data_IF_894999893572
#
_entry.id   IF_894999893572
#
_cell.length_a   1.000
_cell.length_b   1.000
_cell.length_c   1.000
_cell.angle_alpha   90.00
_cell.angle_beta   90.00
_cell.angle_gamma   90.00
#
_symmetry.space_group_name_H-M   'P 1'
#
loop_
_entity.id
_entity.type
_entity.pdbx_description
1 polymer ?
#
# COMPACT_ATOMS: atom_id res chain seq x y z
N UNK A 1 35.20 2.85 -26.75
CA UNK A 1 33.74 2.11 -25.55
C UNK A 1 33.40 3.05 -24.43
N UNK A 2 32.49 3.57 -24.56
CA UNK A 2 32.01 4.81 -23.18
C UNK A 2 31.13 3.87 -23.11
N UNK A 3 30.70 3.26 -22.11
CA UNK A 3 29.84 3.24 -21.09
C UNK A 3 29.47 4.57 -20.15
N UNK A 4 27.95 5.19 -21.16
CA UNK A 4 27.22 6.38 -20.14
C UNK A 4 26.96 5.71 -19.76
N UNK A 5 27.51 5.50 -17.92
CA UNK A 5 27.10 5.24 -16.83
C UNK A 5 25.91 5.88 -16.15
N UNK A 6 24.62 5.61 -17.16
CA UNK A 6 23.44 6.49 -16.75
C UNK A 6 23.38 6.19 -15.83
N UNK A 7 23.15 8.12 -14.89
CA UNK A 7 22.95 8.34 -13.83
C UNK A 7 22.07 7.61 -13.21
N UNK A 8 22.01 6.71 -12.21
CA UNK A 8 21.41 5.87 -11.16
C UNK A 8 20.73 6.90 -10.00
N UNK A 9 19.55 7.87 -10.94
CA UNK A 9 19.16 9.11 -9.95
C UNK A 9 18.31 8.20 -8.94
N UNK A 10 19.18 8.25 -7.79
CA UNK A 10 17.97 7.68 -6.52
C UNK A 10 17.06 8.38 -6.34
N UNK A 11 15.84 7.65 -5.53
CA UNK A 11 14.34 8.31 -5.04
C UNK A 11 15.47 9.53 -3.75
N UNK A 12 14.84 10.49 -3.34
CA UNK A 12 14.94 11.37 -2.37
C UNK A 12 13.43 11.21 -1.42
N UNK A 13 13.78 12.02 -0.52
CA UNK A 13 12.52 11.88 0.80
C UNK A 13 11.18 12.55 -0.05
N UNK A 14 11.96 13.74 -0.40
CA UNK A 14 10.70 15.01 -1.09
C UNK A 14 10.26 14.30 -2.64
N UNK A 15 10.68 13.16 -3.23
CA UNK A 15 10.27 12.80 -4.10
C UNK A 15 9.18 11.69 -3.87
N UNK A 16 9.54 10.89 -3.03
CA UNK A 16 8.61 9.99 -2.14
C UNK A 16 7.40 10.49 -1.90
N UNK A 17 7.60 11.66 -0.81
CA UNK A 17 6.47 12.37 -0.21
C UNK A 17 5.53 12.95 -1.50
N UNK A 18 6.12 14.08 -2.73
CA UNK A 18 5.01 14.04 -3.69
C UNK A 18 4.42 12.75 -4.09
N UNK A 19 5.01 11.71 -4.49
CA UNK A 19 4.68 10.31 -5.35
C UNK A 19 2.99 9.86 -4.12
N UNK A 20 3.68 9.66 -2.75
CA UNK A 20 2.65 9.77 -1.61
C UNK A 20 1.12 10.56 -2.05
N UNK A 21 1.27 11.65 -1.96
CA UNK A 21 0.64 13.03 -2.31
C UNK A 21 -0.11 12.90 -3.69
N UNK A 22 0.69 12.12 -4.67
CA UNK A 22 -0.36 12.33 -5.68
C UNK A 22 -0.91 11.04 -5.47
N UNK A 23 -0.59 9.74 -5.03
CA UNK A 23 -1.29 8.18 -5.08
C UNK A 23 -2.36 8.05 -4.23
N UNK A 24 -2.18 8.64 -3.17
CA UNK A 24 -3.25 8.95 -2.44
C UNK A 24 -5.00 8.93 -2.59
N UNK A 25 -5.02 9.87 -3.19
CA UNK A 25 -6.11 10.47 -3.32
C UNK A 25 -6.68 8.93 -4.48
N UNK A 26 -5.90 8.47 -5.16
CA UNK A 26 -6.37 7.36 -6.04
C UNK A 26 -6.85 6.10 -5.63
N UNK A 27 -6.40 6.13 -3.88
CA UNK A 27 -6.91 5.03 -3.55
C UNK A 27 -7.90 4.23 -3.03
N UNK A 28 -8.52 3.46 -2.99
CA UNK A 28 -9.99 3.00 -2.21
C UNK A 28 -9.99 3.82 -1.24
N UNK A 29 -11.72 3.70 -1.22
CA UNK A 29 -12.26 3.67 0.17
C UNK A 29 -12.03 2.92 1.10
N UNK A 30 -12.64 3.08 2.60
CA UNK A 30 -12.62 1.64 3.59
C UNK A 30 -14.00 0.89 3.49
N UNK A 31 -13.89 -0.03 3.46
CA UNK A 31 -15.24 -0.79 4.32
C UNK A 31 -15.47 -1.82 5.31
N UNK A 32 -16.47 -1.04 5.93
CA UNK A 32 -16.70 -1.82 7.16
C UNK A 32 -17.43 -3.06 7.28
N UNK A 33 -16.61 -3.76 7.72
CA UNK A 33 -16.96 -5.73 7.40
C UNK A 33 -17.60 -5.84 9.10
N UNK A 34 -18.14 -6.72 8.94
CA UNK A 34 -19.30 -7.77 9.85
C UNK A 34 -18.46 -8.07 11.08
N UNK A 35 -18.72 -7.61 12.21
CA UNK A 35 -18.19 -7.14 13.28
C UNK A 35 -17.48 -5.95 14.11
N UNK A 36 -17.50 -4.87 13.06
CA UNK A 36 -17.24 -3.56 13.15
C UNK A 36 -15.42 -3.35 12.89
N UNK A 37 -15.14 -4.43 11.86
CA UNK A 37 -14.05 -4.21 11.64
C UNK A 37 -13.81 -3.35 10.29
N UNK A 38 -12.57 -2.37 10.75
CA UNK A 38 -12.73 -1.52 8.95
C UNK A 38 -11.30 -2.21 8.35
N UNK A 39 -11.51 -2.35 7.05
CA UNK A 39 -10.84 -2.89 5.88
C UNK A 39 -10.36 -1.62 4.99
N UNK A 40 -9.35 -1.37 4.71
CA UNK A 40 -8.56 -0.90 3.46
C UNK A 40 -8.05 -1.65 2.82
N UNK A 41 -8.26 -1.38 1.30
CA UNK A 41 -7.73 -2.19 0.41
C UNK A 41 -6.81 -0.75 -0.24
N UNK A 42 -4.97 -1.11 -0.42
CA UNK A 42 -4.59 -0.70 -0.74
C UNK A 42 -3.84 -1.01 -1.89
N UNK A 43 -2.70 -0.32 -2.46
CA UNK A 43 -1.92 -0.77 -3.72
C UNK A 43 -0.16 -0.76 -3.27
N UNK A 44 0.33 -1.18 -3.19
CA UNK A 44 1.49 -1.78 -2.73
C UNK A 44 1.81 -1.21 -1.37
N UNK A 45 1.17 -1.65 -0.75
CA UNK A 45 1.38 -1.35 0.39
C UNK A 45 1.21 -0.06 1.47
N UNK A 46 0.75 0.68 0.07
CA UNK A 46 0.19 2.08 0.61
C UNK A 46 -1.60 2.39 0.73
N UNK A 47 -2.02 2.72 1.26
CA UNK A 47 -3.45 3.13 1.80
C UNK A 47 -3.83 4.43 1.99
N UNK A 48 -4.68 4.61 1.67
CA UNK A 48 -5.69 6.11 1.71
C UNK A 48 -6.17 6.36 3.23
N UNK A 49 -5.50 7.44 3.60
CA UNK A 49 -5.85 8.07 5.30
C UNK A 49 -6.86 8.82 5.27
N UNK A 50 -8.09 9.49 3.98
CA UNK A 50 -8.98 9.92 4.21
C UNK A 50 -10.05 8.51 3.68
N UNK A 51 -9.90 7.55 4.08
CA UNK A 51 -10.67 6.13 3.54
C UNK A 51 -12.34 6.50 4.24
N UNK A 52 -11.97 6.47 5.62
CA UNK A 52 -13.08 6.59 6.30
C UNK A 52 -14.33 7.25 5.58
N UNK A 53 -15.74 6.46 5.30
CA UNK A 53 -17.09 7.11 5.04
C UNK A 53 -17.54 7.61 6.02
N UNK A 54 -17.48 7.16 7.31
CA UNK A 54 -18.28 7.79 8.69
C UNK A 54 -17.45 7.27 9.92
N UNK A 55 -16.89 8.67 10.31
CA UNK A 55 -16.20 8.93 11.89
C UNK A 55 -16.45 7.54 12.68
N UNK A 56 -17.88 7.57 12.93
CA UNK A 56 -18.48 6.81 14.11
C UNK A 56 -17.64 5.06 13.79
N UNK A 57 -17.11 5.06 13.18
CA UNK A 57 -16.56 3.95 12.55
C UNK A 57 -15.19 3.67 13.44
N UNK A 58 -14.79 4.61 14.12
CA UNK A 58 -13.76 4.81 14.68
C UNK A 58 -14.01 4.30 15.99
N UNK A 59 -15.45 4.48 16.80
CA UNK A 59 -16.26 3.83 18.13
C UNK A 59 -15.48 4.62 19.27
N UNK A 60 -15.12 5.87 19.17
CA UNK A 60 -14.88 6.80 19.97
C UNK A 60 -13.30 6.02 20.37
N UNK A 61 -12.88 5.12 20.05
CA UNK A 61 -11.53 4.61 20.81
C UNK A 61 -10.12 5.08 20.08
N UNK A 62 -10.18 5.34 18.65
CA UNK A 62 -9.07 6.56 17.58
C UNK A 62 -10.21 7.78 17.71
N UNK A 63 -9.33 9.11 17.42
CA UNK A 63 -10.09 10.02 16.85
C UNK A 63 -9.62 10.04 15.03
N UNK A 64 -10.48 11.02 14.12
CA UNK A 64 -10.24 10.89 12.87
C UNK A 64 -8.63 10.87 12.62
N UNK A 65 -8.27 12.70 13.26
CA UNK A 65 -7.04 12.73 13.20
C UNK A 65 -5.79 11.53 13.38
N UNK A 66 -5.77 10.70 14.34
CA UNK A 66 -5.16 9.91 14.96
C UNK A 66 -5.22 8.45 14.06
N UNK A 67 -6.55 8.33 13.52
CA UNK A 67 -6.61 7.49 12.35
C UNK A 67 -5.81 7.77 11.12
N UNK A 68 -5.58 9.00 10.31
CA UNK A 68 -5.62 9.86 9.64
C UNK A 68 -3.56 9.32 9.41
N UNK A 69 -3.16 9.74 11.04
CA UNK A 69 -1.80 9.76 11.46
C UNK A 69 -1.09 8.45 11.34
N UNK A 70 -2.27 7.58 11.44
CA UNK A 70 -1.82 5.89 12.01
C UNK A 70 -1.54 5.31 10.43
N UNK A 71 -2.56 5.64 9.53
CA UNK A 71 -2.30 5.03 8.34
C UNK A 71 -1.04 6.06 7.04
N UNK A 72 -0.84 7.62 7.89
CA UNK A 72 0.41 8.16 7.59
C UNK A 72 1.79 7.26 7.58
N UNK A 73 1.76 7.19 9.10
CA UNK A 73 2.85 6.51 9.31
C UNK A 73 2.97 5.59 8.40
N UNK A 74 2.34 4.09 8.19
CA UNK A 74 2.52 3.05 7.88
C UNK A 74 3.19 3.78 6.31
N UNK A 75 2.45 4.27 5.39
CA UNK A 75 2.38 5.25 4.22
C UNK A 75 3.65 5.39 3.96
N UNK A 76 4.10 6.57 5.00
CA UNK A 76 5.91 6.75 4.71
C UNK A 76 6.28 5.47 5.02
N UNK A 77 6.71 4.85 6.15
CA UNK A 77 7.72 3.74 6.30
C UNK A 77 7.71 2.54 5.06
N UNK A 78 6.58 3.25 4.66
CA UNK A 78 6.21 1.88 3.44
C UNK A 78 7.48 2.41 2.08
N UNK A 79 6.85 3.94 1.85
CA UNK A 79 7.45 4.73 0.86
C UNK A 79 9.11 4.70 1.34
N UNK A 80 9.23 5.17 2.13
CA UNK A 80 10.99 5.43 2.43
C UNK A 80 11.86 3.89 2.52
N UNK A 81 11.50 3.24 2.09
CA UNK A 81 12.18 1.96 1.82
C UNK A 81 12.67 2.64 0.33
N UNK A 82 11.88 3.10 -0.67
CA UNK A 82 12.47 3.82 -2.07
C UNK A 82 13.53 4.81 -2.21
N UNK A 83 13.78 5.33 -0.95
CA UNK A 83 15.03 6.35 -0.34
C UNK A 83 16.55 5.84 -0.69
N UNK A 84 17.25 6.47 -1.53
CA UNK A 84 18.43 5.67 -2.12
C UNK A 84 18.57 4.56 -3.00
N UNK A 85 17.16 4.13 -3.65
CA UNK A 85 16.99 3.00 -4.35
C UNK A 85 17.05 3.62 -5.88
N UNK A 86 17.86 3.16 -6.83
CA UNK A 86 17.55 3.76 -8.49
C UNK A 86 15.95 4.08 -8.56
N UNK A 87 15.60 5.19 -9.28
CA UNK A 87 14.67 4.87 -9.76
C UNK A 87 14.34 4.33 -11.33
N UNK A 88 15.05 3.89 -11.44
CA UNK A 88 14.48 2.48 -12.96
C UNK A 88 14.50 1.04 -12.07
N UNK A 89 13.55 0.55 -12.25
CA UNK A 89 12.70 -0.52 -12.14
C UNK A 89 13.35 -1.45 -12.92
N UNK A 90 14.66 -2.49 -12.04
CA UNK A 90 15.13 -3.68 -13.13
C UNK A 90 14.56 -5.10 -12.57
N UNK A 91 13.86 -5.95 -13.86
CA UNK A 91 12.59 -6.72 -12.99
C UNK A 91 13.68 -7.47 -12.48
N UNK A 92 14.97 -8.08 -11.94
CA UNK A 92 15.61 -8.25 -10.81
C UNK A 92 14.84 -8.00 -9.42
N UNK A 93 14.76 -6.58 -9.26
CA UNK A 93 14.37 -5.77 -8.15
C UNK A 93 13.27 -5.84 -7.93
N UNK A 94 12.46 -5.89 -8.49
CA UNK A 94 10.76 -6.01 -8.37
C UNK A 94 10.14 -6.57 -7.15
N UNK A 95 10.63 -7.92 -7.43
CA UNK A 95 10.49 -8.90 -5.66
C UNK A 95 11.07 -8.37 -4.81
N UNK A 96 12.35 -8.25 -4.45
CA UNK A 96 13.15 -7.22 -3.82
C UNK A 96 12.54 -5.93 -3.15
N UNK A 97 11.82 -4.88 -3.63
CA UNK A 97 11.15 -3.97 -3.61
C UNK A 97 10.16 -3.97 -2.81
N UNK A 98 9.42 -5.19 -3.56
CA UNK A 98 8.07 -5.67 -2.89
C UNK A 98 8.36 -6.01 -1.41
N UNK A 99 8.71 -6.92 -1.20
CA UNK A 99 9.77 -7.70 0.34
C UNK A 99 10.01 -6.54 1.62
N UNK A 100 10.70 -5.18 0.80
CA UNK A 100 11.37 -4.27 1.37
C UNK A 100 9.95 -3.45 2.71
N UNK A 101 9.12 -2.99 0.88
CA UNK A 101 7.83 -2.62 1.35
C UNK A 101 6.71 -2.95 2.72
N UNK A 102 6.52 -4.94 2.21
CA UNK A 102 5.88 -5.83 2.86
C UNK A 102 6.40 -5.13 4.44
N UNK A 103 7.96 -5.84 4.28
CA UNK A 103 8.41 -5.77 5.89
C UNK A 103 7.99 -4.41 6.73
N UNK A 104 8.25 -3.28 6.21
CA UNK A 104 8.36 -1.94 6.72
C UNK A 104 7.00 -1.36 6.93
N UNK A 105 5.84 -2.25 6.51
CA UNK A 105 4.74 -2.12 6.52
C UNK A 105 4.19 -3.04 7.61
N UNK A 106 4.60 -4.21 7.89
CA UNK A 106 4.32 -4.76 8.96
C UNK A 106 4.88 -4.61 10.29
N UNK A 107 6.28 -3.69 10.19
CA UNK A 107 6.86 -3.24 11.07
C UNK A 107 5.97 -1.99 11.77
N UNK A 108 5.50 -1.11 10.84
CA UNK A 108 4.64 -0.33 11.17
C UNK A 108 3.24 -0.39 12.30
N UNK A 109 3.24 -1.11 11.50
CA UNK A 109 1.80 -1.94 12.07
C UNK A 109 2.35 -2.33 13.74
N UNK A 110 2.76 -3.22 13.49
CA UNK A 110 3.77 -3.89 15.08
C UNK A 110 3.69 -2.61 15.88
N UNK A 111 4.31 -1.42 15.47
CA UNK A 111 4.91 -0.44 16.12
C UNK A 111 3.50 -0.01 16.58
N UNK A 112 2.50 0.35 15.61
CA UNK A 112 1.00 0.81 16.05
C UNK A 112 0.39 -0.27 17.13
N UNK A 113 0.28 -1.14 17.37
CA UNK A 113 -0.20 -2.16 17.74
C UNK A 113 0.36 -2.23 19.52
N UNK A 114 1.55 -1.62 19.15
CA UNK A 114 2.18 -1.14 20.96
C UNK A 114 1.75 0.21 21.61
N UNK A 115 1.36 1.03 20.33
CA UNK A 115 0.95 2.23 20.88
C UNK A 115 -0.78 2.28 21.25
N UNK A 116 -1.39 1.56 20.87
CA UNK A 116 -2.89 1.48 20.75
C UNK A 116 -3.39 0.32 21.34
N UNK A 117 -3.68 0.40 22.69
CA UNK A 117 -4.06 -0.88 23.47
C UNK A 117 -5.51 -1.28 23.20
N UNK A 118 -6.38 -0.69 22.49
CA UNK A 118 -7.74 -0.87 22.31
C UNK A 118 -8.59 -1.19 20.96
N UNK A 119 -7.34 -1.04 20.09
CA UNK A 119 -7.49 -1.32 19.29
C UNK A 119 -5.78 -2.34 17.81
N UNK A 120 -6.35 -3.36 17.53
CA UNK A 120 -5.41 -3.92 16.79
C UNK A 120 -5.20 -3.67 15.02
N UNK A 121 -4.86 -3.56 14.26
CA UNK A 121 -3.94 -3.28 13.77
C UNK A 121 -3.27 -4.45 12.66
N UNK A 122 -4.05 -5.05 11.80
CA UNK A 122 -3.34 -6.17 10.96
C UNK A 122 -2.75 -5.94 9.52
N UNK A 123 -1.34 -6.24 9.45
CA UNK A 123 -1.64 -5.98 7.65
C UNK A 123 -1.45 -7.58 6.92
N UNK A 124 -2.41 -7.26 5.99
CA UNK A 124 -1.91 -8.65 4.74
C UNK A 124 -1.47 -8.48 3.82
N UNK A 125 -0.75 -9.18 3.22
CA UNK A 125 -0.15 -8.65 1.60
C UNK A 125 -0.94 -10.08 0.97
N UNK A 126 -1.37 -10.17 -0.18
CA UNK A 126 -2.01 -10.98 -0.70
C UNK A 126 -1.69 -11.05 -2.26
N UNK A 127 -1.68 -11.91 -2.92
CA UNK A 127 -1.31 -11.86 -4.37
C UNK A 127 -2.76 -12.17 -4.80
N UNK A 128 -3.01 -11.10 -5.43
CA UNK A 128 -4.01 -10.62 -6.58
C UNK A 128 -3.88 -11.39 -8.01
N UNK A 129 -4.56 -12.04 -8.11
CA UNK A 129 -4.29 -12.10 -9.95
C UNK A 129 -5.39 -11.67 -10.51
N UNK A 130 -5.61 -9.92 -11.56
CA UNK A 130 -6.67 -9.90 -11.69
C UNK A 130 -6.70 -10.70 -13.23
N UNK A 131 -7.82 -11.58 -13.49
CA UNK A 131 -8.06 -11.57 -14.86
C UNK A 131 -9.05 -10.72 -15.78
N UNK A 132 -8.06 -9.78 -16.51
CA UNK A 132 -8.98 -9.23 -17.14
C UNK A 132 -9.13 -9.90 -18.70
N UNK A 133 -10.79 -10.05 -18.90
CA UNK A 133 -11.19 -10.96 -19.51
C UNK A 133 -11.38 -9.52 -21.06
N UNK A 134 -10.75 -9.71 -22.21
CA UNK A 134 -10.66 -9.06 -23.19
C UNK A 134 -11.65 -9.77 -23.73
N UNK A 135 -12.98 -9.56 -23.95
CA UNK A 135 -14.16 -9.66 -24.61
C UNK A 135 -13.68 -9.84 -26.64
N UNK A 136 -13.64 -10.71 -27.14
CA UNK A 136 -13.36 -10.93 -28.31
C UNK A 136 -13.71 -10.35 -29.46
N UNK A 137 -13.17 -9.48 -29.74
CA UNK A 137 -14.35 -9.03 -31.03
C UNK A 137 -13.64 -9.40 -32.29
N UNK A 138 -12.51 -10.08 -32.18
CA UNK A 138 -11.12 -10.51 -33.39
C UNK A 138 -10.73 -11.52 -33.26
N UNK A 139 -11.63 -13.23 -33.36
CA UNK A 139 -11.01 -14.70 -33.74
C UNK A 139 -9.80 -15.12 -33.47
N UNK A 140 -9.29 -14.42 -32.20
CA UNK A 140 -7.84 -14.96 -31.77
C UNK A 140 -7.73 -15.18 -30.27
N UNK A 141 -7.85 -16.16 -29.68
CA UNK A 141 -7.85 -16.25 -28.45
C UNK A 141 -6.29 -16.53 -27.66
N UNK A 142 -5.76 -15.46 -27.78
CA UNK A 142 -4.33 -15.58 -26.87
C UNK A 142 -5.16 -15.90 -25.11
N UNK A 143 -3.92 -16.36 -24.78
CA UNK A 143 -3.69 -16.59 -23.00
C UNK A 143 -3.44 -15.14 -22.73
N UNK A 144 -4.04 -14.86 -21.87
CA UNK A 144 -3.91 -13.20 -21.05
C UNK A 144 -2.62 -13.49 -20.20
N UNK A 145 -1.55 -13.20 -19.83
CA UNK A 145 -1.13 -13.42 -19.18
C UNK A 145 -1.28 -12.24 -18.35
N UNK A 146 -2.11 -12.68 -16.93
CA UNK A 146 -2.02 -11.87 -16.06
C UNK A 146 -1.33 -11.32 -15.24
N UNK A 147 -1.12 -10.07 -15.34
CA UNK A 147 -0.26 -9.24 -14.71
C UNK A 147 -0.14 -9.86 -13.11
N UNK A 148 0.32 -10.38 -12.10
CA UNK A 148 -0.04 -10.81 -10.88
C UNK A 148 0.21 -9.39 -9.91
N UNK A 149 -0.62 -8.52 -9.35
CA UNK A 149 -0.50 -7.57 -8.69
C UNK A 149 -0.87 -8.18 -6.75
N UNK A 150 0.53 -7.46 -6.27
CA UNK A 150 0.24 -7.58 -4.71
C UNK A 150 -0.70 -6.47 -4.31
N UNK A 151 -1.93 -7.06 -3.88
CA UNK A 151 -2.94 -5.91 -3.38
C UNK A 151 -2.80 -6.42 -1.63
N UNK A 152 -2.55 -5.37 -0.87
CA UNK A 152 -2.15 -5.14 0.68
C UNK A 152 -4.22 -4.90 1.29
N UNK A 153 -3.84 -5.66 2.30
CA UNK A 153 -5.38 -5.17 3.42
C UNK A 153 -4.78 -4.88 3.94
N UNK A 154 -5.37 -3.60 5.05
CA UNK A 154 -4.87 -3.45 6.37
C UNK A 154 -6.46 -3.58 7.18
N UNK A 155 -6.55 -4.34 7.92
CA UNK A 155 -7.40 -4.75 8.97
C UNK A 155 -7.60 -3.99 10.19
N UNK A 156 -8.73 -3.18 10.97
CA UNK A 156 -8.11 -2.19 12.21
C UNK A 156 -9.41 -2.87 13.42
N UNK A 157 -9.25 -3.35 13.72
CA UNK A 157 -10.20 -4.29 14.91
C UNK A 157 -10.50 -3.33 16.31
N UNK A 158 -11.75 -3.13 17.17
CA UNK A 158 -11.81 -2.48 18.43
C UNK A 158 -11.99 -3.74 19.26
N UNK A 159 -11.27 -3.37 20.17
CA UNK A 159 -11.48 -4.40 21.63
C UNK A 159 -12.11 -3.98 22.49
#
# INVERSE_FOLDING_TARGET
MGCTTGMLNPWTKEEVDIQLEQLIPLLPQAELMGGGIIKLRGSSGFFNPNSLLDPNWLKGKITPEEYRDAIDYINRRTGYTYIGLSKTVLLSDVRLREQLRTQAGMAAVEDLNKRYTSIKFTYQPTAETVVMNILPSLGHSRLIVGNRYTVTYLYIAFL
#
